data_IF_380309199604
#
_entry.id   IF_380309199604
#
_cell.length_a   1.000
_cell.length_b   1.000
_cell.length_c   1.000
_cell.angle_alpha   90.00
_cell.angle_beta   90.00
_cell.angle_gamma   90.00
#
_symmetry.space_group_name_H-M   'P 1'
#
loop_
_entity.id
_entity.type
_entity.pdbx_description
1 polymer ?
#
# COMPACT_ATOMS: atom_id res chain seq x y z
N UNK A 1 9.16 -14.20 -18.73
CA UNK A 1 8.58 -13.19 -18.91
C UNK A 1 9.48 -12.05 -18.51
N UNK A 2 10.30 -11.29 -20.18
CA UNK A 2 10.72 -9.58 -19.76
C UNK A 2 10.36 -8.59 -19.32
N UNK A 3 10.86 -7.60 -19.12
CA UNK A 3 10.30 -6.48 -18.31
C UNK A 3 9.90 -5.73 -19.35
N UNK A 4 10.31 -6.19 -21.05
CA UNK A 4 9.21 -5.44 -22.25
C UNK A 4 8.02 -5.74 -22.48
N UNK A 5 8.00 -7.14 -21.59
CA UNK A 5 6.48 -8.35 -22.11
C UNK A 5 5.37 -7.44 -21.12
N UNK A 6 6.32 -7.39 -19.84
CA UNK A 6 5.16 -6.80 -18.84
C UNK A 6 4.85 -5.09 -19.54
N UNK A 7 5.30 -4.63 -19.97
CA UNK A 7 5.12 -3.35 -20.14
C UNK A 7 3.84 -3.45 -21.03
N UNK A 8 4.20 -4.12 -21.72
CA UNK A 8 3.31 -4.73 -22.98
C UNK A 8 1.90 -5.37 -23.04
N UNK A 9 1.73 -6.03 -21.66
CA UNK A 9 0.53 -6.75 -20.69
C UNK A 9 -0.33 -5.55 -21.12
N UNK A 10 -1.56 -5.72 -21.43
CA UNK A 10 -2.03 -4.56 -21.17
C UNK A 10 -3.46 -4.88 -20.54
N UNK A 11 -3.19 -5.62 -18.94
CA UNK A 11 -3.82 -5.86 -17.60
C UNK A 11 -3.04 -6.07 -16.53
N UNK A 12 -2.90 -5.18 -16.19
CA UNK A 12 -2.46 -4.63 -14.58
C UNK A 12 -3.12 -5.44 -13.65
N UNK A 13 -3.95 -5.73 -13.86
CA UNK A 13 -5.06 -6.12 -12.63
C UNK A 13 -4.80 -7.33 -12.78
N UNK A 14 -4.90 -8.04 -14.31
CA UNK A 14 -4.18 -9.28 -13.97
C UNK A 14 -2.85 -9.94 -13.51
N UNK A 15 -2.00 -9.03 -13.39
CA UNK A 15 -0.86 -9.02 -12.61
C UNK A 15 -0.80 -9.03 -11.40
N UNK A 16 -1.65 -7.50 -11.06
CA UNK A 16 -1.56 -7.68 -9.13
C UNK A 16 -2.80 -8.80 -8.74
N UNK A 17 -3.65 -9.07 -9.53
CA UNK A 17 -4.45 -10.25 -8.41
C UNK A 17 -3.70 -11.44 -8.61
N UNK A 18 -2.72 -11.94 -9.84
CA UNK A 18 -1.65 -12.72 -9.41
C UNK A 18 -1.08 -12.62 -8.41
N UNK A 19 -0.03 -11.45 -8.10
CA UNK A 19 1.02 -11.20 -7.03
C UNK A 19 0.16 -11.03 -5.38
N UNK A 20 -1.27 -10.72 -6.28
CA UNK A 20 -2.06 -10.48 -4.65
C UNK A 20 -2.35 -11.95 -4.34
N UNK A 21 -2.57 -13.36 -5.02
CA UNK A 21 -2.61 -14.64 -4.85
C UNK A 21 -1.29 -15.60 -4.21
N UNK A 22 -0.45 -14.87 -4.70
CA UNK A 22 1.08 -15.03 -4.42
C UNK A 22 1.82 -14.77 -3.09
N UNK A 23 1.46 -13.79 -3.33
CA UNK A 23 1.72 -12.65 -1.51
C UNK A 23 0.85 -12.84 -0.54
N UNK A 24 -0.19 -13.42 -0.56
CA UNK A 24 -1.23 -14.12 0.43
C UNK A 24 -0.87 -15.49 0.47
N UNK A 25 -0.52 -16.23 -0.21
CA UNK A 25 -0.14 -17.71 0.16
C UNK A 25 1.17 -17.68 0.92
N UNK A 26 2.19 -16.78 0.11
CA UNK A 26 3.58 -17.06 0.56
C UNK A 26 3.27 -16.45 2.33
N UNK A 27 3.04 -15.37 2.84
CA UNK A 27 2.67 -14.66 3.60
C UNK A 27 1.65 -15.38 4.63
N UNK A 28 0.83 -16.54 4.50
CA UNK A 28 0.25 -16.97 4.91
C UNK A 28 0.71 -18.58 5.69
N UNK A 29 1.57 -19.14 4.68
CA UNK A 29 3.03 -20.30 5.27
C UNK A 29 3.98 -19.58 5.89
N UNK A 30 4.33 -18.49 5.73
CA UNK A 30 5.70 -17.94 6.61
C UNK A 30 5.39 -16.98 7.22
N UNK A 31 4.44 -16.41 7.83
CA UNK A 31 3.96 -15.64 9.15
C UNK A 31 2.84 -15.34 9.24
N UNK A 32 2.56 -17.12 9.06
CA UNK A 32 1.48 -17.65 10.47
C UNK A 32 0.23 -16.42 10.50
N UNK A 33 -0.78 -16.23 9.56
CA UNK A 33 -1.52 -15.43 9.09
C UNK A 33 -2.04 -14.27 9.53
N UNK A 34 -0.74 -13.65 9.48
CA UNK A 34 -0.19 -12.29 10.01
C UNK A 34 -1.41 -10.73 8.41
N UNK A 35 -1.55 -11.74 7.67
CA UNK A 35 -3.07 -11.35 6.66
C UNK A 35 -4.06 -11.93 6.91
N UNK A 36 -4.58 -12.73 7.95
CA UNK A 36 -5.44 -13.42 7.73
C UNK A 36 -6.90 -12.91 7.75
N UNK A 37 -7.07 -11.51 7.80
CA UNK A 37 -8.39 -10.70 7.88
C UNK A 37 -8.29 -10.58 6.78
N UNK A 38 -7.58 -10.46 5.43
CA UNK A 38 -7.78 -9.94 4.11
C UNK A 38 -8.95 -10.89 3.80
N UNK A 39 -9.74 -10.15 2.76
CA UNK A 39 -10.76 -11.02 1.68
C UNK A 39 -9.89 -11.89 1.15
N UNK A 40 -10.60 -12.65 0.61
CA UNK A 40 -9.59 -13.80 -0.45
C UNK A 40 -10.16 -12.96 -2.00
N UNK A 41 -10.81 -12.11 -2.31
CA UNK A 41 -10.82 -11.26 -3.13
C UNK A 41 -10.83 -9.19 -3.06
N UNK A 42 -10.06 -9.25 -3.41
CA UNK A 42 -9.84 -7.65 -3.02
C UNK A 42 -11.09 -7.15 -4.61
N UNK A 43 -11.42 -5.99 -4.00
CA UNK A 43 -12.45 -5.22 -5.26
C UNK A 43 -11.30 -4.73 -6.25
N UNK A 44 -11.95 -4.56 -7.48
CA UNK A 44 -11.56 -3.93 -8.70
C UNK A 44 -10.59 -2.28 -7.88
N UNK A 45 -11.66 -1.63 -7.35
CA UNK A 45 -10.91 -0.59 -6.88
C UNK A 45 -9.62 -0.91 -6.06
N UNK A 46 -9.27 -1.48 -5.45
CA UNK A 46 -8.59 -2.03 -4.60
C UNK A 46 -7.52 -2.24 -5.49
N UNK A 47 -7.62 -3.16 -6.73
CA UNK A 47 -6.58 -3.53 -7.08
C UNK A 47 -6.04 -2.70 -8.40
N UNK A 48 -6.96 -1.11 -8.29
CA UNK A 48 -6.63 -0.35 -9.20
C UNK A 48 -5.55 0.49 -8.24
N UNK A 49 -5.87 0.93 -7.19
CA UNK A 49 -5.00 1.93 -6.23
C UNK A 49 -3.78 0.84 -5.98
N UNK A 50 -3.93 -0.45 -5.66
CA UNK A 50 -2.60 -1.07 -5.09
C UNK A 50 -1.51 -0.78 -6.17
N UNK A 51 -2.37 -0.89 -7.87
CA UNK A 51 -1.06 -0.65 -8.84
C UNK A 51 -0.98 0.56 -9.16
N UNK A 52 -1.41 1.60 -8.43
CA UNK A 52 -0.71 2.74 -8.72
C UNK A 52 -0.37 3.08 -7.88
N UNK A 53 0.49 2.44 -6.43
CA UNK A 53 1.11 2.79 -5.74
C UNK A 53 2.57 3.36 -6.06
N UNK A 54 3.16 4.36 -5.49
CA UNK A 54 4.58 4.73 -5.74
C UNK A 54 4.94 5.32 -4.34
N UNK A 55 6.07 4.40 -4.07
CA UNK A 55 7.12 4.81 -2.71
C UNK A 55 6.97 3.30 -1.80
N UNK A 56 5.75 2.97 -2.07
CA UNK A 56 5.04 1.71 -1.32
C UNK A 56 4.77 1.00 -1.84
N UNK A 57 5.33 -0.43 -1.81
CA UNK A 57 4.99 -1.72 -1.86
C UNK A 57 3.85 -2.42 -2.11
N UNK A 58 3.26 -3.12 -3.15
CA UNK A 58 2.26 -3.92 -2.96
C UNK A 58 1.81 -4.76 -1.65
N UNK A 59 2.91 -5.38 -1.30
CA UNK A 59 3.03 -5.89 -0.26
C UNK A 59 2.69 -5.26 1.55
N UNK A 60 3.38 -3.87 0.96
CA UNK A 60 2.41 -2.71 2.37
C UNK A 60 1.36 -2.31 2.19
N UNK A 61 1.11 -2.11 0.65
CA UNK A 61 -0.40 -1.58 0.97
C UNK A 61 -1.33 -2.67 1.38
N UNK A 62 -0.78 -4.05 1.58
CA UNK A 62 -1.55 -5.68 1.28
C UNK A 62 -2.01 -5.43 3.27
N UNK A 63 -0.79 -5.16 4.05
CA UNK A 63 -0.64 -4.89 5.10
C UNK A 63 -1.71 -3.90 6.07
N UNK A 64 -1.75 -2.50 5.05
CA UNK A 64 -2.50 -1.52 5.41
C UNK A 64 -3.80 -1.84 5.60
N UNK A 65 -3.92 -2.54 4.32
CA UNK A 65 -5.58 -3.64 4.45
C UNK A 65 -6.07 -4.22 5.63
N UNK A 66 -4.87 -5.28 5.87
CA UNK A 66 -5.39 -6.18 6.50
C UNK A 66 -5.47 -5.52 8.07
N UNK A 67 -4.41 -4.57 8.41
CA UNK A 67 -4.56 -3.70 9.83
C UNK A 67 -5.75 -2.92 9.55
N UNK A 68 -6.22 -1.83 8.64
CA UNK A 68 -7.29 -1.22 8.81
C UNK A 68 -8.49 -2.18 8.96
N UNK A 69 -8.59 -3.61 8.67
CA UNK A 69 -9.95 -4.32 8.40
C UNK A 69 -9.84 -4.51 10.32
N UNK A 70 -8.67 -5.52 10.77
CA UNK A 70 -8.55 -5.70 11.84
C UNK A 70 -9.11 -4.61 12.99
N UNK A 71 -8.70 -3.33 12.52
CA UNK A 71 -9.35 -2.22 13.67
C UNK A 71 -10.29 -1.44 13.08
N UNK A 72 -11.39 -1.91 12.12
CA UNK A 72 -12.59 -1.40 11.84
C UNK A 72 -13.48 -1.05 13.36
N UNK A 73 -13.57 -2.08 13.97
CA UNK A 73 -14.05 -1.86 15.19
C UNK A 73 -14.06 -0.75 16.07
N UNK A 74 -12.54 -0.26 16.31
CA UNK A 74 -11.81 0.65 17.58
C UNK A 74 -12.62 2.07 17.05
N UNK A 75 -13.34 2.84 17.98
CA UNK A 75 -13.76 3.80 17.87
C UNK A 75 -12.45 4.96 17.59
N UNK A 76 -12.98 6.24 16.83
CA UNK A 76 -12.05 6.83 16.06
C UNK A 76 -11.79 6.91 15.09
N UNK A 77 -10.53 8.23 14.27
CA UNK A 77 -10.36 8.29 13.04
C UNK A 77 -9.03 7.45 12.53
N UNK A 78 -8.38 7.82 11.97
CA UNK A 78 -7.42 7.14 10.69
C UNK A 78 -6.65 8.74 11.12
N UNK A 79 -5.09 8.11 10.88
CA UNK A 79 -4.34 9.56 11.06
C UNK A 79 -2.85 8.91 10.32
N UNK A 80 -2.68 9.02 9.24
CA UNK A 80 -1.41 8.88 8.70
C UNK A 80 -0.12 10.32 8.43
N UNK A 81 1.02 9.74 8.74
CA UNK A 81 2.25 10.72 9.07
C UNK A 81 3.32 10.67 8.49
N UNK A 82 3.51 11.05 7.18
CA UNK A 82 4.07 11.04 6.01
C UNK A 82 3.42 10.11 4.92
N UNK A 83 2.89 11.65 3.97
CA UNK A 83 1.96 11.50 2.97
C UNK A 83 2.91 11.47 1.80
N UNK A 84 3.53 11.98 1.74
CA UNK A 84 3.93 12.20 0.00
C UNK A 84 3.42 12.64 -0.89
N UNK A 85 3.33 11.57 -2.04
CA UNK A 85 2.08 11.54 -2.95
C UNK A 85 0.63 11.37 -2.44
N UNK A 86 0.36 10.54 -1.37
CA UNK A 86 -0.68 10.65 -1.59
C UNK A 86 -1.41 9.20 -1.51
N UNK A 87 -0.53 7.86 -2.55
CA UNK A 87 -0.83 6.92 -3.17
C UNK A 87 -1.65 6.37 -1.62
N UNK A 88 -0.98 6.24 -0.89
CA UNK A 88 -1.15 5.40 0.67
C UNK A 88 -2.51 6.26 1.25
N UNK A 89 -2.68 7.54 1.32
CA UNK A 89 -3.83 8.02 1.56
C UNK A 89 -4.92 7.57 0.37
N UNK A 90 -4.91 7.18 -0.84
CA UNK A 90 -6.11 6.77 -1.35
C UNK A 90 -6.63 5.90 -0.82
N UNK A 91 -5.30 4.57 -0.86
CA UNK A 91 -5.89 3.23 -0.38
C UNK A 91 -6.12 2.98 1.25
N UNK A 92 -5.92 4.06 2.05
CA UNK A 92 -6.78 4.34 3.12
C UNK A 92 -8.18 4.98 3.06
N UNK A 93 -8.33 5.78 2.63
CA UNK A 93 -9.39 6.22 2.17
C UNK A 93 -10.19 5.73 1.52
N UNK A 94 -10.00 5.31 0.81
CA UNK A 94 -11.32 4.08 0.07
C UNK A 94 -11.30 2.95 1.11
N UNK A 95 -10.82 2.45 1.61
CA UNK A 95 -11.05 1.20 2.82
C UNK A 95 -12.08 1.89 3.57
N UNK A 96 -11.43 2.80 4.34
CA UNK A 96 -12.50 3.41 5.57
C UNK A 96 -13.50 4.21 4.87
N UNK A 97 -13.89 3.90 3.69
CA UNK A 97 -14.95 4.99 2.89
C UNK A 97 -16.09 3.83 3.54
N UNK A 98 -17.41 4.52 3.97
CA UNK A 98 -18.69 3.94 4.48
C UNK A 98 -18.43 3.26 6.18
N UNK A 99 -17.46 3.82 6.94
CA UNK A 99 -16.70 3.35 8.53
C UNK A 99 -17.82 4.28 9.18
N UNK A 100 -17.96 5.54 8.97
CA UNK A 100 -17.73 7.00 9.45
C UNK A 100 -16.98 7.26 10.39
N UNK A 101 -15.39 6.66 9.79
CA UNK A 101 -14.49 7.21 10.14
C UNK A 101 -13.58 8.63 9.39
N UNK A 102 -13.32 9.92 9.45
CA UNK A 102 -12.35 10.78 9.21
C UNK A 102 -10.79 9.96 8.88
N UNK A 103 -9.94 10.71 7.40
CA UNK A 103 -8.56 10.58 7.28
C UNK A 103 -8.12 11.84 7.53
N UNK A 104 -6.83 11.84 8.91
CA UNK A 104 -5.85 13.19 8.99
C UNK A 104 -4.70 12.76 8.43
N UNK A 105 -4.58 13.45 7.69
CA UNK A 105 -3.50 13.19 6.98
C UNK A 105 -1.90 14.77 7.67
N UNK A 106 -1.38 14.08 8.13
CA UNK A 106 -0.01 15.17 8.41
C UNK A 106 1.40 14.69 7.82
N UNK A 107 1.50 15.68 7.13
CA UNK A 107 2.63 16.46 6.55
C UNK A 107 3.38 17.49 6.15
N UNK A 108 4.66 17.99 5.84
CA UNK A 108 4.78 19.26 5.73
C UNK A 108 4.20 19.88 4.38
N UNK A 109 3.81 19.22 3.32
CA UNK A 109 3.39 19.74 1.79
C UNK A 109 4.43 20.34 1.47
N UNK A 110 5.69 20.63 1.43
CA UNK A 110 6.20 21.15 1.22
C UNK A 110 7.26 20.41 0.27
N UNK A 111 7.66 18.90 0.24
CA UNK A 111 8.28 17.58 0.10
C UNK A 111 9.59 17.48 1.02
N UNK A 112 10.81 17.68 0.92
CA UNK A 112 11.94 17.28 1.07
C UNK A 112 12.90 18.45 1.25
N UNK A 113 13.62 18.46 2.62
CA UNK A 113 14.75 19.85 2.61
C UNK A 113 15.85 19.70 1.72
N UNK A 114 16.40 20.50 1.19
CA UNK A 114 17.87 20.70 0.44
C UNK A 114 18.17 19.90 1.28
N UNK A 115 19.28 18.57 0.70
CA UNK A 115 20.05 17.89 1.42
C UNK A 115 21.11 18.16 1.88
N UNK A 116 21.66 18.03 2.94
CA UNK A 116 23.42 19.10 3.79
C UNK A 116 24.20 17.59 3.57
N UNK A 117 25.25 17.92 3.81
CA UNK A 117 26.91 17.09 3.57
C UNK A 117 26.45 16.26 4.26
N UNK A 118 25.73 15.81 5.48
CA UNK A 118 25.81 14.43 5.86
C UNK A 118 25.10 13.27 5.40
N UNK A 119 23.94 14.00 4.02
CA UNK A 119 22.65 13.26 3.38
C UNK A 119 23.82 12.76 2.09
N UNK A 120 25.32 13.31 1.99
CA UNK A 120 25.88 12.42 1.13
C UNK A 120 26.01 11.11 0.88
N UNK A 121 25.79 10.34 0.30
CA UNK A 121 26.40 9.16 0.00
C UNK A 121 28.19 9.13 -0.12
N UNK A 122 28.24 8.44 0.88
CA UNK A 122 29.59 7.87 0.97
C UNK A 122 30.17 7.14 -0.08
N UNK A 123 31.19 7.40 -1.08
CA UNK A 123 31.51 6.55 -2.16
C UNK A 123 31.78 4.72 -1.72
N UNK A 124 31.37 4.58 -0.65
CA UNK A 124 32.25 3.29 0.11
C UNK A 124 30.88 2.09 0.33
N UNK A 125 29.47 2.20 -0.60
CA UNK A 125 28.79 1.14 -0.43
C UNK A 125 28.38 0.81 -2.03
#
# INVERSE_FOLDING_TARGET
MNDKEWQQANYPYDYITQRYRETIQYLNHSMRNDLSDLPEKLTDRQLEILSGLIGTETVEGLYILNALKQTEHVEGDVCEYGVAQGATSTLIADTISGLGKDLYLFDSFQGLPKPTKEDELKDDI
#
